data_IF_061553162300
#
_entry.id   IF_061553162300
#
_cell.length_a   1.000
_cell.length_b   1.000
_cell.length_c   1.000
_cell.angle_alpha   90.00
_cell.angle_beta   90.00
_cell.angle_gamma   90.00
#
_symmetry.space_group_name_H-M   'P 1'
#
loop_
_entity.id
_entity.type
_entity.pdbx_description
1 polymer ?
#
# COMPACT_ATOMS: atom_id res chain seq x y z
N UNK A 1 -78.37 -11.59 34.48
CA UNK A 1 -77.99 -10.21 35.14
C UNK A 1 -76.30 -10.46 35.39
N UNK A 2 -75.74 -9.29 34.80
CA UNK A 2 -74.69 -9.16 35.07
C UNK A 2 -74.34 -8.39 36.27
N UNK A 3 -73.45 -7.65 36.95
CA UNK A 3 -72.19 -7.26 36.53
C UNK A 3 -71.09 -7.70 37.71
N UNK A 4 -69.94 -7.93 37.89
CA UNK A 4 -68.72 -6.70 38.08
C UNK A 4 -67.45 -7.10 38.10
N UNK A 5 -66.45 -7.12 37.41
CA UNK A 5 -64.89 -6.04 37.41
C UNK A 5 -64.33 -5.89 38.45
N UNK A 6 -63.00 -5.84 37.61
CA UNK A 6 -61.76 -6.29 38.00
C UNK A 6 -61.30 -5.02 38.90
N UNK A 7 -60.08 -5.00 39.36
CA UNK A 7 -58.78 -4.32 38.80
C UNK A 7 -57.71 -5.20 39.29
N UNK A 8 -57.33 -5.46 38.05
CA UNK A 8 -55.76 -6.02 37.98
C UNK A 8 -54.86 -4.98 38.38
N UNK A 9 -54.01 -5.16 39.56
CA UNK A 9 -52.99 -4.16 39.83
C UNK A 9 -52.26 -4.16 38.64
N UNK A 10 -52.14 -2.41 38.54
CA UNK A 10 -50.85 -2.44 37.53
C UNK A 10 -49.25 -3.17 37.82
N UNK A 11 -49.37 -4.03 36.50
CA UNK A 11 -47.98 -4.47 36.29
C UNK A 11 -47.28 -3.34 35.04
N UNK A 12 -46.43 -2.46 35.37
CA UNK A 12 -45.98 -1.53 35.19
C UNK A 12 -44.49 -3.06 34.32
N UNK A 13 -44.48 -2.90 32.65
CA UNK A 13 -43.64 -3.68 31.84
C UNK A 13 -42.45 -3.69 32.63
N UNK A 14 -41.80 -4.57 33.19
CA UNK A 14 -40.68 -4.61 33.46
C UNK A 14 -39.02 -4.16 32.71
N UNK A 15 -38.62 -3.42 32.78
CA UNK A 15 -37.47 -2.73 32.39
C UNK A 15 -36.54 -4.03 32.44
N UNK A 16 -36.25 -4.14 30.62
CA UNK A 16 -34.85 -5.02 30.65
C UNK A 16 -33.61 -4.08 30.89
N UNK A 17 -33.12 -4.44 32.00
CA UNK A 17 -32.07 -4.37 32.98
C UNK A 17 -30.82 -4.89 32.45
N UNK A 18 -30.35 -5.15 31.20
CA UNK A 18 -29.47 -6.27 30.68
C UNK A 18 -28.84 -5.30 29.91
N UNK A 19 -28.57 -4.73 29.12
CA UNK A 19 -28.05 -3.82 28.76
C UNK A 19 -26.64 -2.80 29.41
N UNK A 20 -25.36 -3.17 29.19
CA UNK A 20 -24.20 -2.45 30.42
C UNK A 20 -24.00 -1.20 29.54
N UNK A 21 -23.71 -0.54 30.20
CA UNK A 21 -23.27 0.84 30.48
C UNK A 21 -23.50 1.77 28.88
N UNK A 22 -24.22 2.19 28.90
CA UNK A 22 -24.24 2.38 27.59
C UNK A 22 -23.42 3.90 27.44
N UNK A 23 -22.40 4.17 26.19
CA UNK A 23 -21.89 5.15 26.29
C UNK A 23 -22.90 6.33 26.18
N UNK A 24 -22.80 7.85 26.64
CA UNK A 24 -23.16 8.81 26.48
C UNK A 24 -24.02 8.86 24.87
N UNK A 25 -23.12 9.25 23.99
CA UNK A 25 -23.57 8.80 22.66
C UNK A 25 -24.44 8.41 22.45
N UNK A 26 -24.57 7.09 22.74
CA UNK A 26 -25.95 5.42 23.08
C UNK A 26 -26.99 5.83 23.88
N UNK A 27 -26.78 6.61 25.35
CA UNK A 27 -27.99 6.91 25.93
C UNK A 27 -28.55 7.85 24.97
N UNK A 28 -27.48 9.31 24.92
CA UNK A 28 -28.65 10.20 23.87
C UNK A 28 -29.57 10.17 23.07
N UNK A 29 -28.74 8.89 22.11
CA UNK A 29 -29.85 8.49 21.00
C UNK A 29 -31.15 7.28 20.83
N UNK A 30 -30.91 7.20 22.31
CA UNK A 30 -32.01 5.93 22.66
C UNK A 30 -32.88 7.03 23.34
N UNK A 31 -32.33 7.87 23.92
CA UNK A 31 -33.98 9.40 24.70
C UNK A 31 -34.25 10.23 23.16
N UNK A 32 -33.50 10.29 22.24
CA UNK A 32 -33.97 11.03 21.04
C UNK A 32 -35.16 10.52 20.32
N UNK A 33 -34.55 8.58 20.32
CA UNK A 33 -35.87 8.01 19.69
C UNK A 33 -36.96 7.53 20.53
N UNK A 34 -36.99 7.30 21.78
CA UNK A 34 -38.12 7.69 22.52
C UNK A 34 -39.08 8.62 22.72
N UNK A 35 -38.41 10.16 22.75
CA UNK A 35 -39.35 10.82 22.55
C UNK A 35 -39.87 11.32 20.93
N UNK A 36 -39.33 10.67 20.05
CA UNK A 36 -39.44 11.09 18.68
C UNK A 36 -40.69 9.69 18.02
N UNK A 37 -41.08 9.06 18.70
CA UNK A 37 -42.13 8.09 18.89
C UNK A 37 -43.11 8.13 18.09
N UNK A 38 -43.93 7.81 17.02
CA UNK A 38 -45.10 8.11 17.11
C UNK A 38 -46.26 7.42 18.11
N UNK A 39 -46.98 8.52 19.03
CA UNK A 39 -47.93 7.93 19.66
C UNK A 39 -48.77 6.45 19.66
N UNK A 40 -48.72 5.72 18.34
CA UNK A 40 -48.90 4.27 18.10
C UNK A 40 -47.79 4.11 17.63
N UNK A 41 -46.46 3.22 17.69
CA UNK A 41 -45.38 3.13 16.96
C UNK A 41 -45.61 1.43 16.07
N UNK A 42 -45.71 1.72 15.17
CA UNK A 42 -45.55 0.58 14.47
C UNK A 42 -44.46 -0.14 14.28
N UNK A 43 -43.85 -1.25 14.94
CA UNK A 43 -42.73 -1.94 15.17
C UNK A 43 -43.10 -3.20 13.87
N UNK A 44 -44.12 -3.73 13.54
CA UNK A 44 -44.49 -4.40 12.29
C UNK A 44 -43.32 -4.51 11.21
N UNK A 45 -42.35 -5.48 10.93
CA UNK A 45 -41.23 -5.58 10.05
C UNK A 45 -42.01 -5.34 8.60
N UNK A 46 -41.97 -4.71 7.47
CA UNK A 46 -42.96 -4.63 6.48
C UNK A 46 -42.57 -5.57 5.55
N UNK A 47 -43.40 -6.97 5.02
CA UNK A 47 -42.96 -7.85 4.10
C UNK A 47 -42.07 -7.82 3.31
N UNK A 48 -41.22 -8.77 3.21
CA UNK A 48 -40.34 -8.32 1.76
C UNK A 48 -40.50 -7.91 0.26
N UNK A 49 -40.24 -7.21 -0.25
CA UNK A 49 -40.32 -6.92 -1.68
C UNK A 49 -40.97 -7.85 -2.58
N UNK A 50 -41.95 -7.66 -3.48
CA UNK A 50 -42.33 -8.94 -4.29
C UNK A 50 -41.08 -8.90 -5.32
N UNK A 51 -40.78 -10.24 -5.28
CA UNK A 51 -39.67 -11.26 -5.91
C UNK A 51 -38.75 -11.81 -5.21
N UNK A 52 -38.77 -13.07 -5.61
CA UNK A 52 -37.36 -13.52 -5.65
C UNK A 52 -36.02 -13.39 -5.86
N UNK A 53 -35.03 -12.90 -4.70
CA UNK A 53 -33.32 -12.91 -5.48
C UNK A 53 -33.47 -13.44 -6.64
N UNK A 54 -32.37 -12.92 -7.44
CA UNK A 54 -31.69 -13.32 -8.57
C UNK A 54 -31.21 -15.12 -8.26
N UNK A 55 -31.40 -16.08 -9.01
CA UNK A 55 -30.99 -16.97 -8.45
C UNK A 55 -29.39 -17.92 -8.34
N UNK A 56 -29.00 -17.19 -8.84
CA UNK A 56 -27.45 -16.88 -8.85
C UNK A 56 -27.20 -16.36 -7.55
N UNK A 57 -27.44 -15.48 -6.85
CA UNK A 57 -27.41 -14.59 -6.02
C UNK A 57 -27.78 -15.79 -4.48
N UNK A 58 -28.98 -16.24 -4.73
CA UNK A 58 -29.20 -17.52 -3.87
C UNK A 58 -28.42 -18.70 -4.04
N UNK A 59 -27.94 -19.11 -4.89
CA UNK A 59 -26.72 -20.26 -4.90
C UNK A 59 -25.56 -19.40 -3.91
N UNK A 60 -25.06 -18.29 -4.45
CA UNK A 60 -23.54 -18.04 -3.67
C UNK A 60 -24.03 -17.98 -2.36
N UNK A 61 -25.26 -17.63 -1.94
CA UNK A 61 -25.59 -17.73 -0.65
C UNK A 61 -25.51 -18.69 0.23
N UNK A 62 -26.01 -19.91 -0.42
CA UNK A 62 -26.11 -21.28 0.10
C UNK A 62 -24.75 -21.73 0.35
N UNK A 63 -23.67 -21.40 -1.04
CA UNK A 63 -22.49 -21.67 -0.74
C UNK A 63 -22.12 -20.79 0.57
N UNK A 64 -22.05 -19.97 0.49
CA UNK A 64 -21.31 -19.19 1.72
C UNK A 64 -21.67 -19.80 3.30
N UNK A 65 -23.08 -20.07 3.43
CA UNK A 65 -23.79 -20.74 4.17
C UNK A 65 -23.44 -21.96 5.33
N UNK A 66 -22.72 -22.58 4.03
CA UNK A 66 -22.52 -24.01 3.59
C UNK A 66 -20.80 -23.86 4.77
N UNK A 67 -20.24 -22.64 3.81
CA UNK A 67 -18.80 -22.56 4.08
C UNK A 67 -18.67 -22.02 5.60
N UNK A 68 -19.49 -21.34 6.14
CA UNK A 68 -19.82 -20.98 7.16
C UNK A 68 -20.19 -22.06 8.63
N UNK A 69 -20.81 -22.63 8.28
CA UNK A 69 -21.06 -23.92 8.97
C UNK A 69 -19.71 -25.01 9.29
N UNK A 70 -19.09 -25.14 8.09
CA UNK A 70 -17.76 -25.88 8.03
C UNK A 70 -16.56 -25.53 8.92
N UNK A 71 -16.90 -24.17 9.44
CA UNK A 71 -15.97 -23.10 10.48
C UNK A 71 -15.13 -22.31 9.55
N UNK A 72 -15.50 -22.12 8.52
CA UNK A 72 -14.80 -21.41 7.08
C UNK A 72 -14.73 -19.91 6.96
N UNK A 73 -14.44 -19.11 7.52
CA UNK A 73 -14.16 -17.31 7.77
C UNK A 73 -13.86 -17.02 6.06
N UNK A 74 -14.46 -16.40 5.09
CA UNK A 74 -14.82 -16.39 3.90
C UNK A 74 -13.45 -14.66 4.10
N UNK A 75 -14.02 -13.95 4.53
CA UNK A 75 -12.64 -12.82 5.36
C UNK A 75 -11.46 -13.02 5.63
N UNK A 76 -11.68 -14.06 6.61
CA UNK A 76 -10.28 -14.01 7.23
C UNK A 76 -9.49 -14.67 5.85
N UNK A 77 -10.02 -15.78 4.88
CA UNK A 77 -9.49 -16.33 4.06
C UNK A 77 -8.74 -15.12 2.83
N UNK A 78 -9.76 -14.74 2.98
CA UNK A 78 -9.79 -13.32 1.69
C UNK A 78 -8.08 -12.31 2.26
N UNK A 79 -8.45 -12.07 3.38
CA UNK A 79 -7.27 -11.27 4.24
C UNK A 79 -6.16 -11.92 4.12
N UNK A 80 -6.18 -13.56 4.54
CA UNK A 80 -4.91 -14.22 4.30
C UNK A 80 -4.21 -13.96 2.90
N UNK A 81 -4.79 -14.43 1.65
CA UNK A 81 -5.01 -14.30 0.42
C UNK A 81 -3.91 -13.31 -0.47
N UNK A 82 -2.83 -13.62 -1.28
CA UNK A 82 -1.55 -12.78 -1.56
C UNK A 82 -2.14 -12.36 -2.39
N UNK A 83 -3.53 -12.14 -3.00
CA UNK A 83 -4.07 -11.12 -3.95
C UNK A 83 -3.98 -10.26 -3.30
N UNK A 84 -4.72 -9.89 -2.12
CA UNK A 84 -4.85 -8.84 -1.15
C UNK A 84 -3.45 -8.15 -0.57
N UNK A 85 -2.40 -9.17 -1.03
CA UNK A 85 -0.76 -8.75 -0.27
C UNK A 85 -0.04 -8.06 -1.45
N UNK A 86 -0.59 -7.13 -2.11
CA UNK A 86 -0.41 -6.71 -3.33
C UNK A 86 -0.42 -4.94 -3.07
N UNK A 87 0.85 -3.92 -2.61
CA UNK A 87 1.18 -2.64 -2.79
C UNK A 87 0.28 -2.11 -3.83
N UNK A 88 0.24 -2.41 -5.43
CA UNK A 88 -0.82 -2.34 -6.20
C UNK A 88 -1.91 -1.80 -6.49
N UNK A 89 -2.44 -3.03 -5.25
CA UNK A 89 -3.65 -2.71 -5.12
C UNK A 89 -4.84 -1.77 -4.79
N UNK A 90 -4.31 -1.33 -3.80
CA UNK A 90 -4.70 0.18 -3.39
C UNK A 90 -5.11 1.23 -4.38
N UNK A 91 -3.67 1.41 -5.30
CA UNK A 91 -3.90 2.23 -6.33
C UNK A 91 -4.83 1.71 -7.47
N UNK A 92 -5.29 0.70 -7.64
CA UNK A 92 -6.00 0.34 -8.73
C UNK A 92 -7.42 0.09 -8.12
N UNK A 93 -8.14 0.04 -6.39
CA UNK A 93 -8.77 0.16 -6.22
C UNK A 93 -9.62 1.65 -5.82
N UNK A 94 -9.01 2.51 -5.99
CA UNK A 94 -8.78 4.09 -5.97
C UNK A 94 -8.80 4.65 -7.40
N UNK A 95 -8.39 4.08 -8.56
CA UNK A 95 -8.72 4.24 -9.97
C UNK A 95 -9.95 3.32 -10.10
N UNK A 96 -10.48 2.45 -9.51
CA UNK A 96 -12.20 2.04 -9.82
C UNK A 96 -13.07 2.47 -9.51
N UNK A 97 -12.80 3.54 -8.18
CA UNK A 97 -13.38 3.90 -7.71
C UNK A 97 -13.29 5.99 -8.01
N UNK A 98 -12.76 5.67 -9.03
CA UNK A 98 -12.68 7.71 -9.55
C UNK A 98 -11.78 8.44 -8.33
N UNK A 99 -11.01 7.55 -7.41
CA UNK A 99 -10.29 8.93 -6.38
C UNK A 99 -9.30 8.79 -6.76
N UNK A 100 -8.57 10.34 -6.51
CA UNK A 100 -7.70 10.52 -6.93
C UNK A 100 -6.74 10.76 -5.52
N UNK A 101 -5.31 10.82 -5.94
CA UNK A 101 -4.41 10.90 -4.62
C UNK A 101 -4.92 11.68 -3.72
N UNK A 102 -5.25 12.68 -3.38
CA UNK A 102 -5.90 13.68 -2.88
C UNK A 102 -6.95 13.74 -2.90
N UNK A 103 -7.84 12.73 -3.37
CA UNK A 103 -9.15 13.00 -2.74
C UNK A 103 -9.14 11.70 -1.63
N UNK A 104 -7.97 10.69 -1.71
CA UNK A 104 -8.31 9.79 -0.37
C UNK A 104 -8.12 10.61 1.42
N UNK A 105 -7.51 11.84 0.69
CA UNK A 105 -7.67 12.50 2.10
C UNK A 105 -8.78 13.68 2.59
N UNK A 106 -9.75 13.57 1.38
CA UNK A 106 -10.80 14.43 1.46
C UNK A 106 -11.73 13.88 3.22
N UNK A 107 -11.81 15.19 3.59
CA UNK A 107 -12.76 15.30 4.69
C UNK A 107 -13.92 16.32 4.94
N UNK A 108 -14.70 16.05 5.83
CA UNK A 108 -15.94 16.82 6.07
C UNK A 108 -15.27 17.97 6.26
N UNK A 109 -14.02 18.11 6.98
CA UNK A 109 -13.63 19.23 7.89
C UNK A 109 -13.14 19.90 6.95
N UNK A 110 -13.66 21.70 8.12
CA UNK A 110 -13.00 23.18 6.95
C UNK A 110 -11.55 23.30 6.64
N UNK A 111 -11.39 23.55 5.59
CA UNK A 111 -9.90 23.48 5.21
C UNK A 111 -8.89 24.30 5.78
N UNK A 112 -9.34 25.08 6.75
CA UNK A 112 -8.44 25.89 7.68
C UNK A 112 -7.53 24.74 8.74
N UNK A 113 -8.57 24.12 9.19
CA UNK A 113 -8.28 22.72 10.13
C UNK A 113 -7.53 21.62 9.40
N UNK A 114 -8.02 21.11 8.20
CA UNK A 114 -7.44 20.01 7.12
C UNK A 114 -7.63 20.46 5.50
N UNK A 115 -6.09 20.93 5.07
CA UNK A 115 -6.23 21.25 3.55
C UNK A 115 -5.21 19.84 2.65
N UNK A 116 -5.66 19.24 2.17
CA UNK A 116 -4.57 18.05 1.69
C UNK A 116 -3.67 18.70 0.52
N UNK A 117 -4.06 19.94 -0.34
CA UNK A 117 -3.27 20.34 -0.76
C UNK A 117 -2.86 21.79 -0.37
N UNK A 118 -2.61 22.04 0.75
CA UNK A 118 -2.14 23.24 1.59
C UNK A 118 -0.45 23.42 1.10
N UNK A 119 0.00 21.99 1.09
CA UNK A 119 1.84 22.32 0.66
C UNK A 119 2.24 23.40 -0.57
N UNK A 120 3.18 24.10 -0.07
CA UNK A 120 3.79 24.41 -1.15
C UNK A 120 4.88 23.51 -2.53
N UNK A 121 4.82 23.92 -3.38
CA UNK A 121 5.16 23.10 -4.37
C UNK A 121 6.71 22.24 -4.40
N UNK A 122 7.62 23.29 -3.61
CA UNK A 122 8.68 22.65 -3.86
C UNK A 122 8.90 21.12 -2.25
N UNK A 123 7.58 21.18 -1.31
CA UNK A 123 7.15 20.21 -0.33
C UNK A 123 7.04 18.97 -1.17
N UNK A 124 6.27 18.73 -2.43
CA UNK A 124 5.95 17.55 -2.57
C UNK A 124 7.27 16.62 -3.21
N UNK A 125 6.61 15.43 -3.65
CA UNK A 125 7.54 14.24 -3.24
C UNK A 125 8.53 14.33 -5.14
N UNK A 126 7.68 14.90 -6.16
CA UNK A 126 8.68 14.64 -6.71
C UNK A 126 9.68 16.23 -7.01
N UNK A 127 9.41 17.35 -6.62
CA UNK A 127 10.21 18.50 -6.42
C UNK A 127 11.65 18.36 -5.64
N UNK A 128 11.51 17.35 -4.25
CA UNK A 128 12.15 16.96 -3.14
C UNK A 128 12.93 16.29 -4.11
N UNK A 129 12.11 15.40 -4.56
CA UNK A 129 13.42 13.94 -5.66
C UNK A 129 14.82 14.76 -6.29
N UNK A 130 14.05 15.68 -7.39
CA UNK A 130 14.51 16.64 -8.08
C UNK A 130 15.42 17.20 -7.31
N UNK A 131 15.41 17.52 -6.36
CA UNK A 131 16.15 18.78 -5.66
C UNK A 131 17.19 17.65 -4.95
N UNK A 132 16.99 16.78 -4.89
CA UNK A 132 18.19 15.49 -4.15
C UNK A 132 19.09 15.16 -5.38
N UNK A 133 18.34 14.63 -6.42
CA UNK A 133 19.65 14.25 -7.30
C UNK A 133 20.04 15.38 -7.93
N UNK A 134 19.49 16.83 -8.09
CA UNK A 134 20.39 17.59 -9.13
C UNK A 134 21.71 18.23 -7.40
N UNK A 135 21.75 17.95 -5.77
CA UNK A 135 22.47 17.82 -5.49
C UNK A 135 23.21 16.89 -5.06
N UNK A 136 23.01 15.54 -5.47
CA UNK A 136 23.72 14.71 -5.50
C UNK A 136 24.93 14.92 -6.68
N UNK A 137 24.09 15.26 -8.20
CA UNK A 137 24.90 15.54 -9.24
C UNK A 137 25.66 16.73 -9.31
N UNK A 138 25.69 17.81 -8.46
CA UNK A 138 26.93 18.91 -8.16
C UNK A 138 27.78 18.11 -7.43
N UNK A 139 27.44 17.55 -6.14
CA UNK A 139 28.45 16.59 -5.61
C UNK A 139 29.50 15.77 -6.24
N UNK A 140 28.77 15.09 -7.17
CA UNK A 140 29.47 14.32 -7.82
C UNK A 140 30.67 14.86 -9.13
N UNK A 141 29.98 16.02 -9.86
CA UNK A 141 30.71 16.99 -10.38
C UNK A 141 31.98 17.76 -9.37
N UNK A 142 31.75 18.05 -8.64
CA UNK A 142 32.84 19.13 -7.34
C UNK A 142 33.94 17.73 -7.18
N UNK A 143 33.35 16.41 -6.96
CA UNK A 143 34.74 15.30 -6.63
C UNK A 143 35.42 15.21 -8.22
N UNK A 144 34.66 15.31 -9.11
CA UNK A 144 35.27 15.00 -10.46
C UNK A 144 36.33 16.22 -10.86
N UNK A 145 36.10 17.27 -10.30
CA UNK A 145 36.84 18.51 -10.92
C UNK A 145 38.19 18.41 -9.81
N UNK A 146 37.86 18.10 -8.72
CA UNK A 146 39.04 18.19 -7.55
C UNK A 146 40.23 17.44 -8.04
N UNK A 147 39.35 16.30 -8.50
CA UNK A 147 40.53 15.03 -8.77
C UNK A 147 41.02 15.49 -10.43
N UNK A 148 40.74 16.47 -11.13
CA UNK A 148 41.37 17.00 -12.39
C UNK A 148 42.84 17.76 -12.19
N UNK A 149 42.28 19.21 -11.37
CA UNK A 149 42.87 19.79 -10.82
C UNK A 149 43.85 20.03 -10.05
N UNK A 150 44.15 19.13 -9.54
CA UNK A 150 45.21 18.68 -8.33
C UNK A 150 46.31 17.88 -8.74
N UNK A 151 46.57 18.01 -10.09
CA UNK A 151 48.11 17.63 -10.66
C UNK A 151 49.00 18.66 -10.72
N UNK A 152 49.80 18.83 -10.39
CA UNK A 152 51.07 19.81 -10.11
C UNK A 152 52.43 19.08 -10.92
N UNK A 153 52.43 19.10 -12.39
CA UNK A 153 53.65 18.61 -13.02
C UNK A 153 54.99 18.73 -12.35
N UNK A 154 55.71 19.02 -11.98
CA UNK A 154 57.27 19.33 -11.76
C UNK A 154 57.82 19.15 -12.86
N UNK A 155 58.37 20.18 -14.16
CA UNK A 155 59.20 19.99 -14.73
C UNK A 155 60.50 19.37 -14.33
N UNK A 156 61.60 18.39 -14.71
CA UNK A 156 62.86 17.74 -14.61
C UNK A 156 63.32 18.54 -14.78
N UNK A 157 64.20 19.12 -14.27
CA UNK A 157 65.51 19.74 -13.87
C UNK A 157 66.61 19.26 -15.27
N UNK A 158 66.83 19.97 -16.11
CA UNK A 158 68.17 18.68 -17.22
C UNK A 158 69.33 19.65 -16.43
N UNK A 159 69.75 18.87 -15.66
CA UNK A 159 71.06 18.63 -15.37
C UNK A 159 72.00 18.07 -16.60
N UNK A 160 72.75 18.59 -17.35
CA UNK A 160 73.70 17.62 -18.62
C UNK A 160 74.30 16.73 -18.13
N UNK A 161 74.29 15.87 -19.10
CA UNK A 161 75.41 14.59 -18.71
C UNK A 161 74.85 13.27 -19.70
N UNK A 162 75.74 13.84 -20.92
CA UNK A 162 76.38 12.29 -21.98
C UNK A 162 75.04 11.79 -22.29
N UNK A 163 75.30 11.05 -23.64
CA UNK A 163 75.00 10.58 -24.73
C UNK A 163 74.90 9.08 -24.27
N UNK A 164 73.88 8.23 -24.60
CA UNK A 164 73.95 7.32 -25.69
C UNK A 164 72.48 6.37 -26.37
N UNK A 165 72.47 6.91 -27.51
CA UNK A 165 71.90 5.71 -28.94
C UNK A 165 71.03 4.80 -28.14
N UNK A 166 69.98 5.24 -29.40
CA UNK A 166 69.34 4.17 -29.98
C UNK A 166 68.29 2.96 -29.88
N UNK A 167 67.42 2.73 -29.53
CA UNK A 167 67.03 1.60 -30.38
C UNK A 167 65.61 1.39 -30.33
N UNK A 168 64.65 1.06 -30.69
CA UNK A 168 63.08 0.36 -30.71
C UNK A 168 62.76 -1.25 -30.49
N UNK A 169 62.34 -1.50 -29.70
CA UNK A 169 61.51 -2.98 -29.93
C UNK A 169 60.50 -2.70 -28.62
N UNK A 170 59.21 -3.61 -29.66
CA UNK A 170 58.09 -3.46 -28.87
C UNK A 170 57.96 -5.01 -27.71
N UNK A 171 58.10 -4.41 -26.70
CA UNK A 171 58.17 -5.78 -25.85
C UNK A 171 56.69 -6.18 -25.60
N UNK A 172 56.42 -6.96 -25.90
CA UNK A 172 54.98 -8.33 -24.80
C UNK A 172 55.54 -8.62 -23.72
N UNK A 173 54.99 -7.85 -22.86
CA UNK A 173 55.13 -8.59 -21.58
C UNK A 173 54.27 -7.97 -20.44
N UNK A 174 52.55 -8.63 -21.08
CA UNK A 174 51.70 -8.17 -19.92
C UNK A 174 51.46 -8.32 -18.60
N UNK A 175 52.30 -7.34 -17.67
CA UNK A 175 51.60 -7.58 -16.21
C UNK A 175 50.26 -7.41 -15.60
N UNK A 176 49.57 -7.80 -15.98
CA UNK A 176 48.07 -7.58 -15.67
C UNK A 176 47.55 -7.02 -14.50
N UNK A 177 48.21 -5.83 -14.19
CA UNK A 177 46.85 -4.98 -13.07
C UNK A 177 46.46 -5.34 -13.02
N UNK A 178 45.75 -5.54 -11.77
CA UNK A 178 44.42 -6.19 -10.94
C UNK A 178 43.54 -5.12 -11.13
N UNK A 179 43.03 -5.37 -12.29
CA UNK A 179 41.77 -4.57 -12.80
C UNK A 179 40.61 -4.34 -11.62
N UNK A 180 39.88 -2.84 -11.33
CA UNK A 180 39.41 -3.16 -10.67
C UNK A 180 38.12 -3.90 -10.31
N UNK A 181 37.15 -3.75 -9.78
CA UNK A 181 35.67 -4.42 -9.62
C UNK A 181 34.42 -3.80 -10.71
N UNK A 182 34.91 -2.58 -10.81
CA UNK A 182 33.92 -1.90 -11.47
C UNK A 182 34.64 -1.80 -12.85
N UNK A 183 35.97 -1.88 -13.34
CA UNK A 183 36.81 -1.96 -14.88
C UNK A 183 36.02 -3.35 -15.41
N UNK A 184 35.99 -4.11 -14.83
CA UNK A 184 35.07 -5.69 -15.32
C UNK A 184 33.74 -6.06 -15.37
N UNK A 185 33.15 -4.97 -14.82
CA UNK A 185 31.63 -4.91 -15.02
C UNK A 185 31.45 -3.67 -16.25
N UNK A 186 32.07 -3.31 -16.51
CA UNK A 186 31.70 -2.01 -17.67
C UNK A 186 32.48 -2.93 -18.92
N UNK A 187 33.64 -3.91 -18.66
CA UNK A 187 33.84 -4.44 -19.59
C UNK A 187 33.36 -5.76 -20.24
N UNK A 188 32.06 -5.92 -19.34
CA UNK A 188 31.08 -7.51 -19.53
C UNK A 188 31.71 -8.76 -19.33
N UNK A 189 32.63 -8.80 -18.56
CA UNK A 189 33.76 -10.25 -18.37
C UNK A 189 32.95 -11.25 -17.51
N UNK A 190 32.17 -10.11 -16.35
CA UNK A 190 31.32 -11.21 -15.46
C UNK A 190 30.29 -11.31 -15.48
N UNK A 191 29.91 -12.46 -16.69
CA UNK A 191 28.49 -13.34 -16.78
C UNK A 191 28.82 -14.74 -16.42
N UNK A 192 28.76 -15.09 -15.98
CA UNK A 192 28.74 -16.02 -15.06
C UNK A 192 29.39 -16.69 -13.58
N UNK A 193 28.21 -16.33 -12.16
CA UNK A 193 28.28 -17.82 -11.41
C UNK A 193 27.72 -17.06 -10.16
N UNK A 194 25.96 -16.85 -10.84
CA UNK A 194 25.00 -16.47 -9.28
C UNK A 194 24.53 -18.55 -9.41
N UNK A 195 25.19 -19.09 -8.19
CA UNK A 195 24.27 -20.14 -7.64
C UNK A 195 23.08 -19.06 -7.23
N UNK A 196 21.52 -19.85 -7.41
CA UNK A 196 20.99 -19.12 -7.28
C UNK A 196 19.40 -20.74 -7.10
N UNK A 197 19.00 -21.36 -6.43
CA UNK A 197 18.48 -22.18 -5.56
C UNK A 197 17.33 -22.01 -7.17
N UNK A 198 17.07 -23.28 -7.47
CA UNK A 198 15.82 -23.22 -8.93
C UNK A 198 14.78 -23.77 -8.08
N UNK A 199 13.76 -22.94 -7.84
CA UNK A 199 12.49 -22.98 -7.81
C UNK A 199 11.90 -23.83 -8.50
N UNK A 200 11.42 -24.85 -8.94
CA UNK A 200 10.81 -25.83 -10.01
C UNK A 200 9.37 -25.17 -10.44
N UNK A 201 9.22 -24.43 -11.33
CA UNK A 201 7.84 -24.29 -11.77
C UNK A 201 6.57 -24.99 -11.68
N UNK A 202 5.75 -24.67 -10.57
CA UNK A 202 4.31 -25.69 -10.98
C UNK A 202 3.54 -25.28 -12.23
N UNK A 203 2.92 -25.80 -13.78
CA UNK A 203 2.30 -25.96 -14.52
C UNK A 203 1.41 -25.70 -13.89
N UNK A 204 1.02 -24.50 -14.32
CA UNK A 204 -0.50 -23.90 -13.83
C UNK A 204 -1.69 -24.19 -15.02
N UNK A 205 -2.05 -25.44 -14.86
CA UNK A 205 -3.29 -26.06 -15.65
C UNK A 205 -4.58 -25.32 -16.08
N UNK A 206 -4.89 -24.60 -16.92
CA UNK A 206 -5.83 -23.88 -17.12
C UNK A 206 -7.09 -24.53 -17.48
N UNK A 207 -8.14 -24.27 -16.75
CA UNK A 207 -9.37 -25.17 -16.61
C UNK A 207 -10.40 -24.38 -17.32
N UNK A 208 -10.96 -24.16 -18.69
CA UNK A 208 -11.50 -23.37 -19.49
C UNK A 208 -11.58 -24.30 -20.25
N UNK A 209 -12.02 -25.45 -20.90
CA UNK A 209 -12.62 -26.03 -21.84
C UNK A 209 -13.52 -26.78 -21.53
N UNK A 210 -14.86 -26.81 -22.10
CA UNK A 210 -16.37 -27.98 -21.70
C UNK A 210 -17.22 -26.60 -20.41
#
# INVERSE_FOLDING_TARGET
MGPTDVPIELQLPEDDETIGPQSPYSANRALLRDLTLPTIPNYDIPPSPLGSPMESTNSKFKHFLELKKQGVHFNEKLAKSSALKNPSLMQKLMDFADIDEAGQYATTLPKELWNPDGFPKYAYKEELAHSQQKIRKKKEDEKAKGQRESIDFVPAVASAGESLSRSGTPGTGGRAGQKSAAERIMAGLERGRSSSPQVQGTKRKTRFDS
#
